data_IF_427300751579
#
_entry.id   IF_427300751579
#
_cell.length_a   1.000
_cell.length_b   1.000
_cell.length_c   1.000
_cell.angle_alpha   90.00
_cell.angle_beta   90.00
_cell.angle_gamma   90.00
#
_symmetry.space_group_name_H-M   'P 1'
#
loop_
_entity.id
_entity.type
_entity.pdbx_description
1 polymer ?
#
# COMPACT_ATOMS: atom_id res chain seq x y z
N UNK A 1 21.54 0.80 28.42
CA UNK A 1 20.91 2.60 28.15
C UNK A 1 20.64 2.81 27.04
N UNK A 2 22.15 3.26 26.16
CA UNK A 2 21.88 3.49 24.92
C UNK A 2 21.81 2.09 24.07
N UNK A 3 22.19 0.84 24.27
CA UNK A 3 22.43 -0.09 23.41
C UNK A 3 20.84 -0.73 23.65
N UNK A 4 20.48 -0.48 24.80
CA UNK A 4 18.90 -0.98 24.39
C UNK A 4 17.74 -0.27 23.70
N UNK A 5 18.08 1.09 23.50
CA UNK A 5 17.05 1.95 22.60
C UNK A 5 17.13 1.46 21.23
N UNK A 6 18.93 1.31 20.72
CA UNK A 6 19.40 0.85 19.81
C UNK A 6 18.84 -0.61 19.30
N UNK A 7 19.12 -1.73 20.27
CA UNK A 7 18.22 -2.87 20.05
C UNK A 7 17.33 -3.05 19.37
N UNK A 8 16.00 -2.04 20.39
CA UNK A 8 14.53 -1.82 19.55
C UNK A 8 14.90 -1.42 18.37
N UNK A 9 15.39 -0.66 17.87
CA UNK A 9 15.80 0.42 16.55
C UNK A 9 15.85 -0.92 15.41
N UNK A 10 16.57 -1.58 16.13
CA UNK A 10 16.93 -2.58 14.78
C UNK A 10 16.09 -3.63 14.53
N UNK A 11 14.62 -4.19 15.48
CA UNK A 11 13.39 -4.54 15.17
C UNK A 11 12.43 -4.08 14.68
N UNK A 12 12.36 -2.61 14.62
CA UNK A 12 11.61 -2.03 14.19
C UNK A 12 11.11 -2.03 12.69
N UNK A 13 10.15 -2.22 12.42
CA UNK A 13 10.33 -2.61 10.91
C UNK A 13 9.49 -0.78 9.79
N UNK A 14 10.05 -0.83 8.51
CA UNK A 14 9.55 0.59 8.09
C UNK A 14 8.86 0.31 6.87
N UNK A 15 8.22 0.99 5.82
CA UNK A 15 8.18 0.73 4.92
C UNK A 15 9.02 1.00 3.90
N UNK A 16 10.05 1.52 4.18
CA UNK A 16 11.39 0.87 3.44
C UNK A 16 12.12 -0.27 3.07
N UNK A 17 11.58 -0.83 4.42
CA UNK A 17 11.67 -2.78 4.13
C UNK A 17 11.13 -3.32 3.50
N UNK A 18 9.46 -3.15 3.74
CA UNK A 18 8.60 -3.77 2.53
C UNK A 18 8.99 -3.39 1.49
N UNK A 19 9.22 -2.29 0.56
CA UNK A 19 9.68 -1.97 -0.33
C UNK A 19 11.10 -2.05 -1.02
N UNK A 20 12.25 -2.98 -0.14
CA UNK A 20 13.56 -2.97 -0.61
C UNK A 20 12.95 -5.06 -0.88
N UNK A 21 12.17 -5.35 -0.32
CA UNK A 21 11.70 -6.96 -0.41
C UNK A 21 10.81 -7.04 -1.50
N UNK A 22 9.95 -6.12 -1.49
CA UNK A 22 8.71 -6.02 -2.77
C UNK A 22 9.11 -5.85 -3.91
N UNK A 23 9.67 -4.72 -3.69
CA UNK A 23 10.07 -3.53 -5.09
C UNK A 23 9.70 -2.69 -5.31
N UNK A 24 9.82 -1.74 -6.17
CA UNK A 24 9.56 -0.25 -6.42
C UNK A 24 9.11 0.07 -7.48
N UNK A 25 8.30 -1.12 -7.89
CA UNK A 25 7.34 -1.17 -9.30
C UNK A 25 6.29 -0.64 -9.11
N UNK A 26 5.96 0.33 -10.01
CA UNK A 26 4.59 1.65 -9.49
C UNK A 26 3.62 0.99 -11.09
N UNK A 27 2.55 0.10 -11.19
CA UNK A 27 1.68 0.36 -12.27
C UNK A 27 0.83 1.45 -12.10
N UNK A 28 0.62 2.07 -13.14
CA UNK A 28 -0.66 3.41 -13.15
C UNK A 28 -0.83 3.40 -14.70
N UNK A 29 -1.96 3.92 -14.37
CA UNK A 29 -2.97 4.40 -16.14
C UNK A 29 -3.02 5.89 -15.64
N UNK A 30 -3.09 5.97 -17.21
CA UNK A 30 -3.31 7.32 -17.52
C UNK A 30 -5.14 8.01 -17.16
N UNK A 31 -5.42 8.93 -16.69
CA UNK A 31 -6.71 9.59 -16.77
C UNK A 31 -7.80 9.03 -17.55
N UNK A 32 -7.21 9.48 -18.77
CA UNK A 32 -8.64 8.92 -20.04
C UNK A 32 -8.33 7.28 -20.11
N UNK A 33 -7.26 6.75 -19.58
CA UNK A 33 -7.84 4.83 -19.80
C UNK A 33 -9.11 4.70 -18.84
N UNK A 34 -10.00 3.60 -20.00
CA UNK A 34 -11.02 3.19 -20.24
C UNK A 34 -10.71 2.46 -18.82
N UNK A 35 -11.95 2.23 -18.12
CA UNK A 35 -12.03 1.47 -16.58
C UNK A 35 -11.62 -0.08 -17.29
N UNK A 36 -12.28 -0.97 -18.37
CA UNK A 36 -11.92 -1.92 -19.15
C UNK A 36 -10.60 -2.44 -19.19
N UNK A 37 -9.38 -1.54 -19.51
CA UNK A 37 -8.28 -1.42 -19.68
C UNK A 37 -7.55 -1.83 -18.29
N UNK A 38 -8.05 -0.73 -17.08
CA UNK A 38 -7.56 -1.07 -15.74
C UNK A 38 -8.29 -2.14 -15.17
N UNK A 39 -9.28 -2.77 -15.25
CA UNK A 39 -9.57 -4.38 -15.17
C UNK A 39 -8.64 -5.63 -15.29
N UNK A 40 -8.53 -5.08 -16.84
CA UNK A 40 -7.76 -6.01 -16.79
C UNK A 40 -6.22 -6.38 -16.69
N UNK A 41 -5.54 -5.10 -16.22
CA UNK A 41 -4.13 -4.76 -15.59
C UNK A 41 -4.33 -5.35 -14.43
N UNK A 42 -5.13 -5.25 -13.76
CA UNK A 42 -5.25 -5.79 -12.08
C UNK A 42 -5.43 -7.39 -12.25
N UNK A 43 -6.18 -7.37 -13.52
CA UNK A 43 -6.33 -9.05 -12.90
C UNK A 43 -4.88 -9.32 -13.47
N UNK A 44 -4.41 -8.84 -14.84
CA UNK A 44 -3.19 -9.41 -15.46
C UNK A 44 -1.85 -9.66 -14.07
N UNK A 45 -2.11 -8.82 -13.12
CA UNK A 45 -0.76 -8.21 -12.27
C UNK A 45 -1.08 -9.09 -10.97
N UNK A 46 -3.03 -9.28 -11.29
CA UNK A 46 -2.98 -10.00 -9.55
C UNK A 46 -2.44 -9.00 -8.53
N UNK A 47 -3.11 -7.68 -8.53
CA UNK A 47 -2.98 -7.02 -7.81
C UNK A 47 -4.18 -5.90 -7.40
N UNK A 48 -4.43 -5.27 -6.30
CA UNK A 48 -5.96 -5.02 -6.21
C UNK A 48 -5.61 -3.55 -6.23
N UNK A 49 -4.74 -2.50 -6.88
CA UNK A 49 -5.16 -1.16 -6.45
C UNK A 49 -3.82 -0.78 -8.12
N UNK A 50 -4.53 0.13 -8.74
CA UNK A 50 -3.24 0.89 -9.86
C UNK A 50 -3.40 2.43 -9.24
N UNK A 51 -2.44 3.31 -9.35
CA UNK A 51 -2.87 4.74 -9.48
C UNK A 51 -2.78 5.41 -10.78
N UNK A 52 -3.69 6.46 -10.64
CA UNK A 52 -4.15 6.74 -12.01
C UNK A 52 -3.14 8.47 -11.82
N UNK A 53 -2.51 8.09 -12.51
CA UNK A 53 -1.38 9.41 -12.88
C UNK A 53 -1.42 10.25 -14.09
N UNK A 54 -0.96 11.61 -13.60
CA UNK A 54 -0.25 12.08 -15.01
C UNK A 54 0.47 12.91 -15.11
N UNK A 55 1.63 13.24 -15.63
CA UNK A 55 2.91 14.35 -15.86
C UNK A 55 3.24 13.60 -14.48
N UNK A 56 3.45 12.53 -14.24
CA UNK A 56 4.39 12.21 -13.05
C UNK A 56 3.13 12.71 -11.61
N UNK A 57 2.34 13.03 -11.65
CA UNK A 57 1.76 13.06 -10.31
C UNK A 57 0.43 12.16 -10.32
N UNK A 58 0.16 11.75 -9.13
CA UNK A 58 -0.71 10.96 -8.50
C UNK A 58 -1.67 12.02 -8.96
N UNK A 59 -3.15 11.42 -9.55
CA UNK A 59 -4.33 12.58 -10.06
C UNK A 59 -5.41 11.36 -8.93
N UNK A 60 -5.08 10.25 -8.50
CA UNK A 60 -6.24 9.52 -7.93
C UNK A 60 -5.82 7.58 -7.78
N UNK A 61 -6.31 7.02 -7.11
CA UNK A 61 -6.04 5.66 -7.37
C UNK A 61 -7.67 4.53 -7.17
N UNK A 62 -7.63 3.62 -8.19
CA UNK A 62 -8.23 3.26 -8.46
C UNK A 62 -8.19 1.68 -7.95
N UNK A 63 -9.50 1.07 -6.91
CA UNK A 63 -9.21 -0.47 -6.18
C UNK A 63 -10.24 -1.54 -6.61
N UNK A 64 -10.11 -2.79 -6.48
CA UNK A 64 -11.12 -3.27 -6.86
C UNK A 64 -12.37 -3.20 -6.70
N UNK A 65 -12.51 -2.86 -5.05
CA UNK A 65 -13.65 -1.84 -4.14
C UNK A 65 -14.30 -0.80 -5.36
N UNK A 66 -13.43 -0.02 -5.66
CA UNK A 66 -14.31 1.03 -6.54
C UNK A 66 -15.15 0.39 -7.61
N UNK A 67 -14.40 -0.82 -8.32
CA UNK A 67 -14.59 -1.36 -9.44
C UNK A 67 -16.21 -1.99 -9.65
N UNK A 68 -15.64 -2.89 -8.13
CA UNK A 68 -17.00 -3.69 -7.87
C UNK A 68 -18.36 -2.61 -7.59
N UNK A 69 -17.82 -1.58 -6.58
CA UNK A 69 -18.85 -0.30 -6.18
C UNK A 69 -19.39 0.10 -7.84
N UNK A 70 -18.88 0.80 -8.87
CA UNK A 70 -19.49 1.38 -10.03
C UNK A 70 -20.26 0.55 -10.55
N UNK A 71 -19.33 -0.92 -10.44
CA UNK A 71 -20.52 -2.27 -11.48
C UNK A 71 -21.52 -2.32 -10.86
N UNK A 72 -21.56 -2.63 -9.67
CA UNK A 72 -22.99 -2.47 -8.99
C UNK A 72 -23.85 -1.40 -8.92
N UNK A 73 -23.99 -0.43 -9.10
CA UNK A 73 -24.32 0.86 -8.89
C UNK A 73 -24.79 1.21 -10.40
N UNK A 74 -23.87 1.25 -11.69
CA UNK A 74 -24.37 1.72 -13.05
C UNK A 74 -23.91 0.47 -13.87
N UNK A 75 -23.83 -0.65 -13.63
CA UNK A 75 -23.71 -1.71 -14.49
C UNK A 75 -22.66 -1.43 -15.63
N UNK A 76 -22.73 -2.69 -16.62
CA UNK A 76 -21.33 -3.05 -17.47
C UNK A 76 -20.87 -1.48 -18.01
N UNK A 77 -21.70 -0.73 -18.68
CA UNK A 77 -21.26 0.31 -19.15
C UNK A 77 -20.31 1.17 -18.65
N UNK A 78 -20.19 0.95 -17.44
CA UNK A 78 -19.26 1.69 -17.10
C UNK A 78 -17.87 1.40 -17.32
N UNK A 79 -17.47 0.34 -18.14
CA UNK A 79 -16.40 -0.29 -18.28
C UNK A 79 -15.41 0.19 -19.64
N UNK A 80 -16.50 1.09 -20.40
CA UNK A 80 -16.14 2.23 -21.11
C UNK A 80 -15.54 3.81 -20.72
N UNK A 81 -15.91 3.96 -19.63
CA UNK A 81 -15.64 5.10 -19.10
C UNK A 81 -14.40 5.48 -18.68
N UNK A 82 -13.99 6.88 -18.88
CA UNK A 82 -12.55 6.53 -18.07
C UNK A 82 -11.83 6.32 -16.80
N UNK A 83 -10.90 5.87 -16.25
CA UNK A 83 -10.89 5.97 -15.08
C UNK A 83 -10.45 6.98 -13.77
N UNK A 84 -10.63 8.34 -14.65
CA UNK A 84 -10.88 9.39 -14.28
C UNK A 84 -12.33 9.88 -13.27
N UNK A 85 -13.45 9.15 -14.14
CA UNK A 85 -14.51 9.49 -13.82
C UNK A 85 -15.06 8.35 -12.35
N UNK A 86 -14.48 7.36 -12.04
CA UNK A 86 -14.61 6.50 -10.97
C UNK A 86 -13.68 6.32 -9.93
N UNK A 87 -12.42 6.78 -9.97
CA UNK A 87 -11.05 6.73 -9.36
C UNK A 87 -11.50 7.36 -8.14
N UNK A 88 -10.73 6.98 -6.94
CA UNK A 88 -11.25 7.75 -5.47
C UNK A 88 -9.79 8.69 -5.41
N UNK A 89 -10.03 10.17 -5.62
CA UNK A 89 -9.24 11.66 -5.60
C UNK A 89 -8.51 11.46 -4.71
N UNK A 90 -8.97 11.69 -3.13
CA UNK A 90 -8.53 11.75 -2.04
C UNK A 90 -7.76 11.02 -1.88
N UNK A 91 -6.41 10.70 -1.98
CA UNK A 91 -5.30 10.04 -2.11
C UNK A 91 -4.60 10.45 -0.70
N UNK A 92 -4.76 9.37 0.03
CA UNK A 92 -3.60 9.52 1.44
C UNK A 92 -2.45 8.81 0.72
N UNK A 93 -1.21 9.33 1.48
CA UNK A 93 0.18 8.25 0.96
C UNK A 93 0.66 8.43 2.22
N UNK A 94 2.23 7.97 2.55
CA UNK A 94 3.05 7.70 3.35
C UNK A 94 4.55 7.41 2.43
N UNK A 95 5.14 7.73 3.56
CA UNK A 95 7.00 7.84 3.88
C UNK A 95 7.35 6.34 3.76
N UNK A 96 8.43 6.24 3.30
CA UNK A 96 9.74 5.40 3.40
C UNK A 96 10.08 4.92 4.80
N UNK A 97 9.54 6.16 5.88
CA UNK A 97 10.13 6.24 7.06
C UNK A 97 9.23 6.38 8.30
N UNK A 98 7.90 5.98 7.12
CA UNK A 98 6.95 5.54 8.27
C UNK A 98 7.06 3.95 8.74
N UNK A 99 6.73 3.45 10.43
CA UNK A 99 6.96 2.53 10.67
C UNK A 99 5.57 1.53 10.03
N UNK A 100 5.94 0.50 10.32
CA UNK A 100 4.80 -1.07 9.93
C UNK A 100 3.20 -0.95 10.77
N UNK A 101 4.31 -0.64 12.29
CA UNK A 101 2.43 -0.67 12.58
C UNK A 101 2.35 0.91 12.71
N UNK A 102 2.51 2.19 12.40
CA UNK A 102 1.86 3.07 12.03
C UNK A 102 0.78 3.18 10.84
N UNK A 103 1.73 2.55 9.75
CA UNK A 103 0.68 2.38 8.93
C UNK A 103 -0.27 1.10 8.95
N UNK A 104 -0.22 0.62 9.74
CA UNK A 104 -1.31 -0.50 10.29
C UNK A 104 -2.30 0.44 10.92
N UNK A 105 -2.01 0.94 11.54
CA UNK A 105 -3.27 2.24 12.34
C UNK A 105 -4.16 3.11 11.43
N UNK A 106 -2.86 3.45 10.39
CA UNK A 106 -3.82 4.64 9.79
C UNK A 106 -4.69 3.70 8.51
N UNK A 107 -4.56 2.54 8.32
CA UNK A 107 -4.93 1.63 7.15
C UNK A 107 -6.40 1.26 8.24
N UNK A 108 -6.17 1.16 9.41
CA UNK A 108 -7.42 0.56 10.18
C UNK A 108 -8.55 1.72 10.24
N UNK A 109 -7.99 2.45 10.82
CA UNK A 109 -8.53 3.94 10.80
C UNK A 109 -9.26 4.66 9.59
N UNK A 110 -8.24 4.53 8.55
CA UNK A 110 -9.18 5.18 7.17
C UNK A 110 -10.01 4.50 6.44
N UNK A 111 -9.81 3.03 6.69
CA UNK A 111 -10.26 1.77 6.31
C UNK A 111 -10.25 2.07 4.72
N UNK A 112 -8.86 2.29 4.14
CA UNK A 112 -7.91 2.16 3.00
C UNK A 112 -7.23 1.14 2.80
N UNK A 113 -7.29 0.46 1.85
CA UNK A 113 -6.55 -0.79 2.05
C UNK A 113 -4.59 -0.79 1.00
N UNK A 114 -4.81 0.49 0.07
CA UNK A 114 -3.40 0.61 -0.71
C UNK A 114 -3.22 2.17 -0.10
N UNK A 115 -1.62 2.08 -0.41
CA UNK A 115 -1.14 3.12 0.47
C UNK A 115 0.20 4.11 -0.99
N UNK A 116 0.12 4.69 -1.54
CA UNK A 116 1.43 5.10 -2.26
C UNK A 116 2.07 5.42 -1.37
N UNK A 117 3.67 5.33 -1.60
CA UNK A 117 4.59 6.02 -0.90
C UNK A 117 5.46 6.84 -1.73
N UNK A 118 5.51 7.82 -0.87
CA UNK A 118 6.15 9.57 -1.10
C UNK A 118 6.94 9.88 -0.76
N UNK A 119 8.30 10.35 -1.53
CA UNK A 119 9.22 10.77 -1.15
C UNK A 119 9.49 12.38 -1.95
N UNK A 120 9.04 13.27 -1.60
CA UNK A 120 9.01 14.70 -1.62
C UNK A 120 7.47 14.87 -2.84
N UNK A 121 7.91 15.13 -3.84
CA UNK A 121 6.91 14.92 -4.73
C UNK A 121 6.81 13.47 -5.74
N UNK A 122 7.74 12.79 -5.44
CA UNK A 122 7.72 11.37 -6.38
C UNK A 122 7.43 10.52 -5.40
N UNK A 123 6.78 9.80 -6.19
CA UNK A 123 5.98 8.23 -5.87
C UNK A 123 7.07 7.44 -5.91
N UNK A 124 7.54 6.37 -5.09
CA UNK A 124 8.42 5.46 -4.84
C UNK A 124 8.33 4.14 -4.88
N UNK A 125 6.63 4.14 -4.41
CA UNK A 125 6.32 2.56 -4.26
C UNK A 125 5.10 2.50 -4.22
N UNK A 126 4.00 1.30 -4.35
CA UNK A 126 2.42 1.40 -3.40
C UNK A 126 2.76 0.25 -2.41
N UNK A 127 2.02 0.16 -1.61
CA UNK A 127 1.86 -0.73 -0.41
C UNK A 127 0.25 -0.86 -0.09
N UNK A 128 0.32 -2.37 -0.15
CA UNK A 128 -1.25 -3.00 0.33
C UNK A 128 -1.30 -3.40 2.13
N UNK A 129 -2.41 -4.03 2.22
CA UNK A 129 -2.73 -3.94 3.44
C UNK A 129 -2.00 -5.45 3.66
N UNK A 130 -2.18 -6.19 2.53
CA UNK A 130 -0.98 -7.69 2.79
C UNK A 130 -0.26 -7.50 3.42
N UNK A 131 0.56 -6.66 2.14
CA UNK A 131 2.18 -6.61 3.02
C UNK A 131 2.39 -5.89 4.07
N UNK A 132 1.65 -5.25 4.48
CA UNK A 132 1.26 -4.14 5.74
C UNK A 132 1.18 -5.81 7.16
N UNK A 133 -0.01 -6.39 6.70
CA UNK A 133 -0.02 -7.20 7.71
C UNK A 133 1.09 -8.39 8.01
N UNK A 134 1.62 -8.87 6.75
CA UNK A 134 2.85 -9.88 6.24
C UNK A 134 3.82 -9.51 7.60
N UNK A 135 4.42 -8.23 7.33
CA UNK A 135 5.26 -7.47 7.68
C UNK A 135 5.37 -7.33 9.58
N UNK A 136 3.95 -7.14 9.80
CA UNK A 136 3.50 -6.75 11.34
C UNK A 136 4.05 -7.90 11.75
N UNK A 137 3.29 -9.21 11.31
CA UNK A 137 3.22 -10.58 11.98
C UNK A 137 4.68 -10.55 11.86
N UNK A 138 5.28 -10.82 10.48
CA UNK A 138 6.88 -10.63 11.22
C UNK A 138 7.82 -10.30 12.06
N UNK A 139 7.24 -8.89 12.27
CA UNK A 139 7.54 -8.18 13.36
C UNK A 139 7.58 -8.41 14.95
N UNK A 140 5.93 -8.54 14.93
CA UNK A 140 5.50 -9.62 15.94
C UNK A 140 6.52 -11.09 16.62
N UNK A 141 6.79 -11.45 15.48
CA UNK A 141 7.30 -13.18 15.68
C UNK A 141 8.73 -12.93 15.94
N UNK A 142 9.46 -12.03 15.72
CA UNK A 142 10.62 -11.68 15.95
C UNK A 142 10.44 -10.99 17.15
N UNK A 143 9.67 -10.46 18.39
CA UNK A 143 9.64 -9.94 18.78
C UNK A 143 9.66 -10.70 20.21
N UNK A 144 8.32 -12.32 20.07
CA UNK A 144 8.33 -13.23 20.49
C UNK A 144 9.86 -13.92 20.69
N UNK A 145 10.56 -14.16 19.34
CA UNK A 145 11.39 -15.05 19.81
C UNK A 145 12.69 -14.83 20.67
N UNK A 146 12.57 -13.19 20.68
CA UNK A 146 13.92 -11.80 21.66
C UNK A 146 13.04 -12.49 22.62
N UNK A 147 11.81 -12.77 23.09
CA UNK A 147 11.82 -12.73 24.93
C UNK A 147 11.81 -14.20 24.66
N UNK A 148 11.45 -15.38 23.98
CA UNK A 148 12.02 -16.80 24.64
C UNK A 148 13.57 -16.74 24.55
N UNK A 149 14.50 -16.37 24.30
CA UNK A 149 15.87 -15.88 24.07
C UNK A 149 16.00 -15.90 25.43
N UNK A 150 15.32 -14.65 25.76
CA UNK A 150 16.02 -13.57 27.03
C UNK A 150 15.29 -14.56 28.21
N UNK A 151 14.13 -15.34 28.30
CA UNK A 151 13.55 -16.19 28.96
C UNK A 151 14.90 -17.41 29.21
N UNK A 152 15.22 -18.14 28.10
CA UNK A 152 16.02 -19.09 28.22
C UNK A 152 17.43 -18.77 28.78
N UNK A 153 17.86 -17.89 28.79
CA UNK A 153 19.23 -16.91 28.90
C UNK A 153 19.47 -16.29 30.65
N UNK A 154 17.75 -16.37 30.97
CA UNK A 154 17.50 -16.21 32.79
C UNK A 154 17.93 -17.06 33.57
#
# INVERSE_FOLDING_TARGET
MFWGATGFRETTMTVRAILDTKGHNILSVPLEAKLSAAVKLLAERKIGAVLVMNSGRIEGILSERDIVRVLGERGASVLDEAVSTVMTRKVVSCKQSDTVAAIMEMMTLGKFRHLPVVEGERVVGLISIGDVVKWRVQEYEHEQEALREYIKTA
#
